data_IF_795626374267
#
_entry.id   IF_795626374267
#
_cell.length_a   1.000
_cell.length_b   1.000
_cell.length_c   1.000
_cell.angle_alpha   90.00
_cell.angle_beta   90.00
_cell.angle_gamma   90.00
#
_symmetry.space_group_name_H-M   'P 1'
#
loop_
_entity.id
_entity.type
_entity.pdbx_description
1 polymer ?
#
# COMPACT_ATOMS: atom_id res chain seq x y z
N UNK A 1 32.71 4.32 8.08
CA UNK A 1 32.05 2.79 8.02
C UNK A 1 31.08 3.14 9.18
N UNK A 2 29.69 3.43 8.59
CA UNK A 2 28.53 3.99 9.28
C UNK A 2 27.49 3.05 8.92
N UNK A 3 27.06 2.22 9.56
CA UNK A 3 26.41 1.35 9.52
C UNK A 3 25.14 2.38 9.94
N UNK A 4 24.14 2.21 8.62
CA UNK A 4 22.86 2.58 9.00
C UNK A 4 21.71 1.08 9.08
N UNK A 5 21.22 1.30 10.24
CA UNK A 5 20.49 0.51 11.39
C UNK A 5 19.17 0.60 10.67
N UNK A 6 18.69 -0.09 9.77
CA UNK A 6 17.14 -0.86 9.24
C UNK A 6 16.31 -0.33 10.59
N UNK A 7 15.40 0.13 10.31
CA UNK A 7 14.46 0.22 11.67
C UNK A 7 13.57 -1.07 11.06
N UNK A 8 12.50 -1.20 12.21
CA UNK A 8 12.17 -2.91 12.61
C UNK A 8 10.56 -2.66 11.19
N UNK A 9 10.38 -3.40 10.22
CA UNK A 9 8.84 -3.33 9.97
C UNK A 9 8.41 -4.27 10.80
N UNK A 10 7.12 -3.28 10.77
CA UNK A 10 5.61 -3.65 11.37
C UNK A 10 5.60 -5.30 10.84
N UNK A 11 5.64 -5.84 12.04
CA UNK A 11 5.66 -7.28 12.03
C UNK A 11 3.44 -7.10 12.26
N UNK A 12 3.25 -7.89 11.23
CA UNK A 12 1.77 -8.49 11.23
C UNK A 12 1.92 -9.42 12.69
N UNK A 13 1.04 -9.02 13.53
CA UNK A 13 1.35 -9.79 14.28
C UNK A 13 0.91 -11.19 14.67
N UNK A 14 1.27 -12.30 14.14
CA UNK A 14 0.94 -13.77 14.17
C UNK A 14 0.23 -14.15 15.57
N UNK A 15 -0.59 -14.49 15.40
CA UNK A 15 -1.41 -14.88 16.84
C UNK A 15 -1.52 -16.17 16.57
N UNK A 16 -0.90 -17.29 17.29
CA UNK A 16 -0.58 -18.44 17.18
C UNK A 16 -2.23 -19.32 17.22
N UNK A 17 -3.17 -19.56 16.44
CA UNK A 17 -3.98 -20.68 16.25
C UNK A 17 -3.55 -22.49 16.34
N UNK A 18 -3.25 -22.75 17.11
CA UNK A 18 -2.80 -24.09 17.19
C UNK A 18 -4.11 -25.15 16.92
N UNK A 19 -4.29 -25.82 16.09
CA UNK A 19 -5.61 -26.78 15.70
C UNK A 19 -5.28 -27.51 14.19
N UNK A 20 -5.03 -29.08 14.46
CA UNK A 20 -5.29 -29.79 13.32
C UNK A 20 -4.84 -29.73 12.26
N UNK A 21 -3.65 -30.71 11.79
CA UNK A 21 -3.43 -30.69 10.07
C UNK A 21 -4.73 -31.42 9.80
N UNK A 22 -5.63 -30.74 8.89
CA UNK A 22 -6.28 -31.55 7.99
C UNK A 22 -5.91 -32.12 6.89
N UNK A 23 -5.05 -32.79 6.50
CA UNK A 23 -4.87 -32.78 5.18
C UNK A 23 -5.51 -33.28 3.93
N UNK A 24 -6.11 -32.38 3.21
CA UNK A 24 -6.95 -32.84 1.84
C UNK A 24 -8.33 -32.41 1.93
N UNK A 25 -8.17 -30.79 1.78
CA UNK A 25 -9.48 -30.37 1.11
C UNK A 25 -8.91 -28.94 0.02
N UNK A 26 -8.22 -28.50 0.04
CA UNK A 26 -7.74 -27.49 -0.17
C UNK A 26 -7.37 -27.06 -1.43
N UNK A 27 -6.49 -27.78 -2.28
CA UNK A 27 -6.28 -28.00 -3.97
C UNK A 27 -7.84 -27.80 -4.99
N UNK A 28 -8.38 -28.90 -4.54
CA UNK A 28 -9.60 -28.81 -4.95
C UNK A 28 -10.99 -27.10 -5.31
N UNK A 29 -10.10 -26.32 -4.43
CA UNK A 29 -11.14 -25.20 -3.43
C UNK A 29 -10.51 -24.28 -4.77
N UNK A 30 -9.33 -24.10 -4.78
CA UNK A 30 -8.57 -23.05 -5.75
C UNK A 30 -8.69 -23.71 -6.87
N UNK A 31 -8.70 -24.25 -7.67
CA UNK A 31 -8.37 -25.05 -8.31
C UNK A 31 -9.83 -24.43 -9.31
N UNK A 32 -11.43 -25.02 -8.65
CA UNK A 32 -12.88 -24.53 -9.13
C UNK A 32 -12.82 -22.91 -8.94
N UNK A 33 -11.96 -22.18 -8.12
CA UNK A 33 -12.09 -20.80 -8.32
C UNK A 33 -11.25 -20.10 -9.62
N UNK A 34 -10.44 -20.86 -9.80
CA UNK A 34 -9.41 -20.47 -11.49
C UNK A 34 -9.79 -20.91 -12.54
N UNK A 35 -11.06 -21.91 -12.46
CA UNK A 35 -11.83 -21.71 -13.58
C UNK A 35 -12.84 -20.98 -13.85
N UNK A 36 -12.86 -20.20 -13.17
CA UNK A 36 -13.89 -18.94 -13.04
C UNK A 36 -13.70 -17.79 -13.58
N UNK A 37 -11.98 -17.72 -13.22
CA UNK A 37 -11.32 -16.20 -13.61
C UNK A 37 -11.35 -15.84 -15.19
N UNK A 38 -11.83 -15.25 -15.49
CA UNK A 38 -12.10 -14.52 -17.31
C UNK A 38 -11.62 -12.92 -17.31
N UNK A 39 -11.56 -12.61 -17.78
CA UNK A 39 -11.43 -11.21 -17.66
C UNK A 39 -12.31 -9.96 -17.70
N UNK A 40 -12.28 -8.97 -16.81
CA UNK A 40 -13.44 -8.48 -16.16
C UNK A 40 -14.23 -8.93 -15.63
N UNK A 41 -14.09 -10.29 -14.92
CA UNK A 41 -14.81 -10.82 -14.08
C UNK A 41 -13.77 -11.28 -12.78
N UNK A 42 -13.67 -9.61 -12.09
CA UNK A 42 -13.58 -9.35 -10.96
C UNK A 42 -13.38 -10.11 -9.57
N UNK A 43 -15.50 -10.30 -9.71
CA UNK A 43 -15.74 -11.16 -8.77
C UNK A 43 -15.44 -12.19 -8.37
N UNK A 44 -15.26 -12.97 -9.94
CA UNK A 44 -14.21 -14.38 -9.71
C UNK A 44 -12.76 -14.54 -9.75
N UNK A 45 -12.44 -13.30 -9.56
CA UNK A 45 -10.94 -13.24 -8.90
C UNK A 45 -10.86 -12.98 -7.85
N UNK A 46 -11.69 -11.97 -7.08
CA UNK A 46 -11.42 -11.83 -5.39
C UNK A 46 -12.03 -13.41 -4.76
N UNK A 47 -12.49 -13.69 -5.50
CA UNK A 47 -13.05 -15.49 -5.37
C UNK A 47 -12.05 -16.32 -4.86
N UNK A 48 -10.33 -16.19 -6.09
CA UNK A 48 -10.06 -16.95 -6.30
C UNK A 48 -8.92 -16.87 -5.06
N UNK A 49 -8.60 -15.53 -4.65
CA UNK A 49 -7.87 -14.50 -4.03
C UNK A 49 -7.98 -15.10 -2.46
N UNK A 50 -9.08 -15.57 -2.08
CA UNK A 50 -10.30 -15.64 -1.08
C UNK A 50 -9.68 -17.17 -0.90
N UNK A 51 -9.77 -17.94 -1.96
CA UNK A 51 -9.55 -19.68 -2.27
C UNK A 51 -8.22 -19.56 -1.76
N UNK A 52 -6.94 -18.66 -2.49
CA UNK A 52 -6.00 -18.99 -2.34
C UNK A 52 -5.23 -18.42 -0.75
N UNK A 53 -5.99 -17.33 -0.26
CA UNK A 53 -5.35 -17.40 0.89
C UNK A 53 -5.79 -18.27 2.00
N UNK A 54 -6.62 -18.93 1.77
CA UNK A 54 -7.29 -20.66 3.11
C UNK A 54 -6.59 -21.69 2.40
N UNK A 55 -6.32 -21.57 1.08
CA UNK A 55 -5.42 -23.09 0.42
C UNK A 55 -3.74 -23.09 0.42
N UNK A 56 -3.77 -24.30 -0.02
CA UNK A 56 -2.41 -24.40 -0.46
C UNK A 56 -2.02 -25.07 -1.91
N UNK A 57 -0.94 -24.40 -2.21
CA UNK A 57 -0.27 -24.66 -3.67
C UNK A 57 1.12 -25.55 -3.80
N UNK A 58 1.58 -25.43 -4.77
CA UNK A 58 3.04 -26.43 -4.92
C UNK A 58 3.55 -25.44 -5.62
N UNK A 59 4.74 -25.04 -5.15
CA UNK A 59 5.88 -24.13 -5.82
C UNK A 59 6.58 -24.83 -6.30
N UNK A 60 6.78 -24.17 -7.38
CA UNK A 60 7.70 -24.98 -8.36
C UNK A 60 9.40 -24.49 -8.00
N UNK A 61 10.16 -25.58 -7.46
CA UNK A 61 11.73 -25.45 -6.80
C UNK A 61 12.90 -25.36 -8.19
N UNK A 62 13.57 -24.27 -8.92
CA UNK A 62 14.24 -24.31 -9.34
C UNK A 62 15.68 -24.92 -8.98
N UNK A 63 15.93 -24.38 -7.59
CA UNK A 63 17.25 -25.17 -7.12
C UNK A 63 16.61 -25.13 -5.60
N UNK A 64 17.46 -26.12 -4.92
CA UNK A 64 17.37 -26.86 -3.32
C UNK A 64 16.54 -27.81 -3.13
N UNK A 65 16.30 -28.03 -1.96
CA UNK A 65 15.39 -28.56 -0.84
C UNK A 65 14.28 -27.74 -0.44
N UNK A 66 13.06 -28.48 -0.63
CA UNK A 66 11.72 -28.03 0.30
C UNK A 66 12.14 -27.99 1.49
N UNK A 67 11.55 -26.95 2.19
CA UNK A 67 11.75 -25.69 3.45
C UNK A 67 12.97 -25.97 3.95
N UNK A 68 14.24 -25.32 2.63
CA UNK A 68 15.53 -25.44 3.20
C UNK A 68 16.07 -23.61 3.08
N UNK A 69 16.73 -22.90 3.60
CA UNK A 69 17.13 -21.89 3.35
C UNK A 69 17.69 -21.38 2.01
N UNK A 70 18.20 -22.64 1.30
CA UNK A 70 18.66 -22.39 -0.20
C UNK A 70 17.35 -22.79 -1.48
N UNK A 71 16.45 -23.26 -0.13
CA UNK A 71 15.23 -23.09 -1.57
C UNK A 71 14.89 -22.07 -2.42
N UNK A 72 14.73 -22.14 -3.83
CA UNK A 72 14.71 -21.30 -5.32
C UNK A 72 13.71 -22.07 -5.72
N UNK A 73 12.28 -20.81 -5.47
CA UNK A 73 11.57 -20.92 -6.72
C UNK A 73 11.61 -20.84 -8.03
N UNK A 74 10.98 -21.32 -9.00
CA UNK A 74 11.11 -20.87 -10.16
C UNK A 74 10.61 -19.09 -10.89
N UNK A 75 11.29 -18.50 -11.39
CA UNK A 75 11.38 -17.18 -12.08
C UNK A 75 10.73 -17.11 -13.79
N UNK A 76 10.04 -16.07 -13.50
CA UNK A 76 8.92 -15.96 -14.92
C UNK A 76 8.81 -14.68 -14.46
N UNK A 77 9.63 -13.94 -15.68
CA UNK A 77 9.28 -12.45 -16.46
C UNK A 77 8.12 -12.52 -17.21
N UNK A 78 6.93 -11.43 -16.91
CA UNK A 78 6.11 -11.47 -17.60
C UNK A 78 5.40 -9.79 -17.56
N UNK A 79 5.70 -9.00 -18.69
CA UNK A 79 5.70 -8.05 -19.27
C UNK A 79 6.43 -6.92 -18.07
N UNK A 80 7.88 -7.13 -17.49
CA UNK A 80 8.45 -6.76 -17.09
C UNK A 80 8.41 -7.16 -15.06
N UNK A 81 7.35 -7.69 -15.51
CA UNK A 81 7.18 -8.59 -13.79
C UNK A 81 7.51 -9.70 -13.26
N UNK A 82 8.17 -9.76 -12.58
CA UNK A 82 8.65 -10.99 -11.71
C UNK A 82 7.31 -11.93 -11.13
N UNK A 83 7.30 -13.08 -11.54
CA UNK A 83 6.33 -13.95 -10.58
C UNK A 83 7.35 -15.70 -10.21
N UNK A 84 6.48 -16.55 -9.46
CA UNK A 84 7.30 -17.22 -8.75
C UNK A 84 6.46 -18.30 -9.65
N UNK A 85 6.47 -19.38 -10.44
CA UNK A 85 5.75 -20.15 -10.98
C UNK A 85 4.72 -21.47 -9.94
N UNK A 86 3.64 -21.62 -10.06
CA UNK A 86 3.15 -23.00 -8.64
C UNK A 86 2.16 -23.41 -9.57
N UNK A 87 1.61 -24.46 -8.94
CA UNK A 87 0.44 -25.07 -9.16
C UNK A 87 -0.62 -25.78 -7.99
N UNK A 88 -1.58 -25.88 -8.87
CA UNK A 88 -3.15 -25.57 -7.40
C UNK A 88 -3.12 -26.91 -7.39
N UNK A 89 -2.25 -28.01 -7.64
CA UNK A 89 -3.23 -29.23 -7.47
C UNK A 89 -1.93 -30.21 -7.68
N UNK A 90 -1.78 -31.33 -7.22
CA UNK A 90 -1.41 -32.38 -6.77
C UNK A 90 -1.21 -33.22 -8.70
N UNK A 91 -2.56 -33.12 -9.43
CA UNK A 91 -3.16 -33.17 -10.49
C UNK A 91 -2.19 -32.45 -11.64
N UNK A 92 -2.38 -30.99 -10.88
CA UNK A 92 -1.89 -30.19 -12.20
C UNK A 92 -0.47 -30.05 -12.02
N UNK A 93 0.39 -30.80 -10.78
CA UNK A 93 2.12 -30.76 -10.83
C UNK A 93 2.33 -31.92 -12.02
N UNK A 94 1.32 -32.94 -11.93
CA UNK A 94 1.44 -34.04 -13.21
C UNK A 94 1.57 -33.59 -14.27
N UNK A 95 0.38 -33.05 -14.46
CA UNK A 95 0.29 -32.57 -15.93
C UNK A 95 0.89 -31.83 -16.41
N UNK A 96 1.77 -30.62 -15.50
CA UNK A 96 2.97 -29.61 -15.69
C UNK A 96 4.13 -30.21 -17.09
N UNK A 97 4.27 -31.38 -16.43
CA UNK A 97 5.45 -32.34 -16.25
C UNK A 97 6.65 -32.12 -15.73
N UNK A 98 6.61 -31.37 -14.70
CA UNK A 98 7.73 -30.92 -13.23
C UNK A 98 8.36 -32.37 -12.89
N UNK A 99 9.69 -32.21 -13.11
CA UNK A 99 10.27 -33.11 -12.98
C UNK A 99 11.16 -33.19 -11.55
N UNK A 100 11.12 -31.56 -11.13
CA UNK A 100 12.75 -31.27 -10.56
C UNK A 100 11.46 -31.37 -8.79
N UNK A 101 12.16 -30.85 -7.88
CA UNK A 101 11.36 -30.29 -6.33
C UNK A 101 10.28 -29.56 -6.58
N UNK A 102 9.64 -29.43 -5.55
CA UNK A 102 8.69 -28.77 -5.09
C UNK A 102 8.02 -28.69 -3.65
N UNK A 103 7.43 -27.64 -3.46
CA UNK A 103 7.33 -27.50 -2.05
C UNK A 103 5.44 -27.23 -1.62
N UNK A 104 5.02 -27.84 -1.04
CA UNK A 104 3.24 -27.37 -0.62
C UNK A 104 3.69 -26.28 0.40
N UNK A 105 3.12 -25.37 0.36
CA UNK A 105 2.81 -23.77 0.77
C UNK A 105 1.35 -23.29 0.88
N UNK A 106 1.21 -23.15 2.45
CA UNK A 106 -0.02 -21.91 2.25
C UNK A 106 -0.45 -20.72 1.73
N UNK A 107 -1.17 -20.50 0.76
CA UNK A 107 -0.91 -19.80 0.33
C UNK A 107 -0.75 -17.83 1.32
N UNK A 108 -1.31 -17.75 2.15
CA UNK A 108 -0.63 -16.78 2.89
C UNK A 108 0.30 -16.73 3.46
N UNK A 109 1.20 -17.87 3.85
CA UNK A 109 2.37 -17.55 3.95
C UNK A 109 3.53 -17.58 2.98
N UNK A 110 3.17 -17.91 1.45
CA UNK A 110 3.94 -17.83 -0.14
C UNK A 110 3.89 -16.45 -0.33
N UNK A 111 2.39 -15.67 -0.06
CA UNK A 111 1.76 -14.43 -0.30
C UNK A 111 2.90 -13.27 1.01
N UNK A 112 2.79 -13.56 1.99
CA UNK A 112 4.08 -13.02 2.65
C UNK A 112 5.58 -12.90 2.50
N UNK A 113 6.31 -14.14 2.13
CA UNK A 113 7.05 -14.23 1.22
C UNK A 113 7.65 -13.44 0.33
N UNK A 114 6.69 -12.96 -0.65
CA UNK A 114 6.67 -12.93 -2.53
C UNK A 114 6.45 -11.39 -2.11
N UNK A 115 5.67 -10.90 -1.73
CA UNK A 115 4.88 -9.37 -1.80
C UNK A 115 6.36 -8.67 -1.60
N UNK A 116 7.46 -8.86 -0.87
CA UNK A 116 8.16 -7.46 0.14
C UNK A 116 9.23 -6.87 -0.68
N UNK A 117 9.24 -8.43 -1.95
CA UNK A 117 10.43 -8.45 -2.95
C UNK A 117 9.75 -7.98 -4.53
N UNK A 118 8.38 -7.72 -4.46
CA UNK A 118 7.77 -7.22 -5.46
C UNK A 118 7.92 -8.52 -6.58
N UNK A 119 7.47 -9.93 -5.96
CA UNK A 119 7.01 -11.05 -6.85
C UNK A 119 5.49 -11.14 -6.63
N UNK A 120 5.23 -11.24 -7.90
CA UNK A 120 4.20 -12.24 -7.96
C UNK A 120 3.96 -13.57 -8.14
N UNK A 121 2.84 -14.31 -7.87
CA UNK A 121 2.31 -15.58 -8.32
C UNK A 121 1.57 -16.42 -9.66
N UNK A 122 1.94 -17.46 -10.64
CA UNK A 122 1.84 -17.77 -11.60
C UNK A 122 1.15 -18.85 -11.45
N UNK A 123 -0.36 -19.31 -11.18
CA UNK A 123 -0.79 -20.41 -11.10
C UNK A 123 -1.24 -20.83 -12.66
N UNK A 124 -0.05 -22.15 -12.38
CA UNK A 124 -0.65 -23.30 -13.54
C UNK A 124 0.43 -22.98 -14.72
N UNK A 125 1.09 -22.24 -15.06
CA UNK A 125 1.78 -21.59 -16.32
C UNK A 125 1.49 -22.94 -17.48
N UNK A 126 1.14 -24.21 -17.19
CA UNK A 126 1.47 -25.24 -18.32
C UNK A 126 -0.50 -25.68 -19.21
N UNK A 127 -1.00 -24.48 -18.05
CA UNK A 127 -3.12 -24.94 -18.63
C UNK A 127 -2.48 -24.32 -20.03
N UNK A 128 -3.39 -24.72 -20.80
CA UNK A 128 -3.95 -24.29 -21.82
C UNK A 128 -4.04 -22.61 -22.58
N UNK A 129 -4.84 -21.94 -21.57
CA UNK A 129 -4.66 -20.83 -21.13
C UNK A 129 -3.27 -19.64 -20.91
N UNK A 130 -2.39 -20.73 -20.37
CA UNK A 130 -1.40 -19.71 -19.78
C UNK A 130 -0.86 -19.49 -18.38
N UNK A 131 -2.32 -20.18 -17.67
CA UNK A 131 -2.26 -19.91 -16.39
C UNK A 131 -2.96 -18.33 -15.84
N UNK A 132 -2.52 -18.13 -14.45
CA UNK A 132 -3.57 -16.84 -13.96
C UNK A 132 -1.94 -16.50 -13.39
N UNK A 133 -2.00 -14.83 -13.57
CA UNK A 133 -0.74 -14.23 -12.84
C UNK A 133 -1.66 -13.71 -11.66
N UNK A 134 -0.64 -13.69 -10.50
CA UNK A 134 -1.58 -12.40 -8.89
C UNK A 134 0.05 -11.86 -8.71
N UNK A 135 -0.73 -10.44 -9.19
CA UNK A 135 0.17 -9.32 -9.06
C UNK A 135 0.82 -9.32 -7.25
N UNK A 136 2.25 -9.00 -7.11
CA UNK A 136 2.82 -8.88 -6.02
C UNK A 136 1.83 -7.90 -5.09
N UNK A 137 1.05 -6.57 -5.54
CA UNK A 137 -0.25 -6.16 -4.80
C UNK A 137 -1.55 -6.88 -4.25
N UNK A 138 -1.91 -7.70 -4.84
CA UNK A 138 -2.72 -8.81 -4.83
C UNK A 138 -2.01 -10.12 -3.09
N UNK A 139 -0.80 -10.19 -3.44
CA UNK A 139 -0.32 -11.16 -2.48
C UNK A 139 -0.40 -10.66 -1.05
N UNK A 140 0.02 -9.03 -1.11
CA UNK A 140 -0.03 -8.28 -0.23
C UNK A 140 -1.20 -8.12 0.53
N UNK A 141 -2.60 -8.08 -0.40
CA UNK A 141 -3.30 -8.38 0.17
C UNK A 141 -4.32 -9.61 0.71
N UNK A 142 -3.97 -10.66 0.04
CA UNK A 142 -3.75 -12.09 0.76
C UNK A 142 -3.32 -12.38 2.22
N UNK A 143 -1.60 -11.35 2.45
CA UNK A 143 -1.19 -11.52 3.50
C UNK A 143 -1.12 -10.22 4.11
N UNK A 144 -1.88 -9.03 4.17
CA UNK A 144 -2.17 -8.73 5.00
C UNK A 144 -3.93 -8.21 5.70
N UNK A 145 -4.84 -9.07 4.97
CA UNK A 145 -6.12 -8.91 5.21
C UNK A 145 -6.50 -8.49 3.63
N UNK A 146 -7.55 -9.43 3.31
CA UNK A 146 -8.45 -8.90 1.76
C UNK A 146 -9.60 -8.02 1.99
N UNK A 147 -9.89 -7.45 2.96
CA UNK A 147 -11.39 -6.56 3.35
C UNK A 147 -10.16 -5.12 2.54
N UNK A 148 -9.16 -5.12 2.56
CA UNK A 148 -8.66 -3.81 2.87
C UNK A 148 -8.43 -2.84 1.41
N UNK A 149 -8.82 -3.43 0.35
CA UNK A 149 -9.10 -3.11 -0.88
C UNK A 149 -9.78 -4.56 -2.05
N UNK A 150 -10.78 -4.34 -2.54
CA UNK A 150 -11.15 -5.25 -3.65
C UNK A 150 -10.62 -5.40 -4.64
N UNK A 151 -9.88 -6.96 -5.29
CA UNK A 151 -9.42 -6.77 -6.72
C UNK A 151 -9.89 -5.92 -7.90
N UNK A 152 -9.07 -5.83 -8.35
CA UNK A 152 -9.20 -4.79 -9.93
C UNK A 152 -8.50 -3.30 -9.61
N UNK A 153 -8.76 -2.83 -10.98
CA UNK A 153 -7.95 -1.58 -11.24
C UNK A 153 -9.07 -0.54 -10.56
N UNK A 154 -7.68 0.42 -9.79
CA UNK A 154 -8.00 1.40 -8.97
C UNK A 154 -8.65 2.44 -10.00
N UNK A 155 -9.20 3.54 -9.65
CA UNK A 155 -9.27 4.76 -10.20
C UNK A 155 -9.06 5.85 -9.36
N UNK A 156 -7.99 6.22 -9.46
CA UNK A 156 -7.51 7.59 -8.34
C UNK A 156 -7.63 8.91 -8.89
N UNK A 157 -8.22 9.75 -8.49
CA UNK A 157 -8.26 11.32 -8.65
C UNK A 157 -8.54 11.90 -7.20
N UNK A 158 -8.27 13.54 -7.89
CA UNK A 158 -8.84 14.51 -6.88
C UNK A 158 -10.19 14.15 -6.38
N UNK A 159 -10.45 14.74 -5.19
CA UNK A 159 -12.05 14.14 -4.55
C UNK A 159 -12.55 15.34 -5.57
N UNK A 160 -13.76 15.30 -6.56
CA UNK A 160 -15.22 15.82 -6.93
C UNK A 160 -15.56 16.54 -5.72
N UNK A 161 -16.00 15.94 -5.02
CA UNK A 161 -17.17 16.48 -4.04
C UNK A 161 -16.26 17.11 -3.06
N UNK A 162 -16.87 18.49 -2.58
CA UNK A 162 -16.49 19.49 -1.63
C UNK A 162 -17.16 19.49 -0.60
N UNK A 163 -16.36 19.15 0.73
CA UNK A 163 -16.91 18.97 1.87
C UNK A 163 -16.21 19.97 2.99
N UNK A 164 -16.27 20.95 2.75
CA UNK A 164 -15.43 22.07 3.36
C UNK A 164 -15.02 22.02 4.92
N UNK A 165 -16.27 21.53 5.31
CA UNK A 165 -16.81 21.53 6.77
C UNK A 165 -15.77 20.69 7.39
N UNK A 166 -15.96 19.11 6.70
CA UNK A 166 -15.02 18.19 7.40
C UNK A 166 -13.57 18.32 7.46
N UNK A 167 -13.07 19.20 6.45
CA UNK A 167 -11.37 19.34 5.83
C UNK A 167 -11.10 20.60 6.25
N UNK A 168 -12.30 21.18 6.91
CA UNK A 168 -11.68 22.68 8.32
C UNK A 168 -11.57 21.96 9.49
N UNK A 169 -12.87 21.15 10.10
CA UNK A 169 -12.58 20.39 11.30
C UNK A 169 -11.34 19.34 11.40
N UNK A 170 -11.49 18.39 10.17
CA UNK A 170 -10.20 17.34 10.46
C UNK A 170 -9.11 18.59 10.45
N UNK A 171 -8.80 19.38 9.72
CA UNK A 171 -7.68 20.11 9.84
C UNK A 171 -7.11 21.12 11.18
N UNK A 172 -8.54 21.47 11.75
CA UNK A 172 -8.23 22.44 13.01
C UNK A 172 -7.70 21.05 14.07
N UNK A 173 -8.47 19.55 13.85
CA UNK A 173 -8.09 18.50 14.61
C UNK A 173 -6.39 17.94 14.50
N UNK A 174 -6.00 18.33 13.18
CA UNK A 174 -4.48 18.07 13.01
C UNK A 174 -3.88 19.08 13.54
N UNK A 175 -4.04 20.14 14.11
CA UNK A 175 -3.50 20.87 14.14
C UNK A 175 -2.88 20.78 16.12
N UNK A 176 -3.89 20.47 16.59
CA UNK A 176 -3.90 19.88 17.96
C UNK A 176 -3.48 18.42 18.43
N UNK A 177 -3.14 17.95 17.76
CA UNK A 177 -2.42 16.33 17.35
C UNK A 177 -0.93 16.62 16.78
N UNK A 178 -0.09 16.64 17.76
CA UNK A 178 1.63 16.94 17.49
C UNK A 178 2.03 15.23 16.34
N UNK A 179 1.43 14.78 16.68
CA UNK A 179 1.35 13.20 15.85
C UNK A 179 1.30 13.33 14.43
N UNK A 180 0.36 14.57 13.78
CA UNK A 180 -0.19 14.45 12.05
C UNK A 180 1.04 15.30 11.82
N UNK A 181 1.99 15.23 10.88
CA UNK A 181 2.54 16.24 9.81
C UNK A 181 1.79 16.62 8.65
N UNK A 182 1.26 16.03 7.74
CA UNK A 182 0.07 16.51 6.76
C UNK A 182 -0.79 15.18 6.48
N UNK A 183 -1.74 16.28 5.82
CA UNK A 183 -2.97 15.05 5.17
C UNK A 183 -3.26 15.28 3.89
N UNK A 184 -3.49 14.55 3.55
CA UNK A 184 -4.16 14.48 1.58
C UNK A 184 -5.22 13.67 1.81
N UNK A 185 -5.94 13.89 0.98
CA UNK A 185 -7.17 13.31 -0.18
C UNK A 185 -6.98 12.40 -1.10
N UNK A 186 -7.86 11.84 -1.20
CA UNK A 186 -8.54 11.42 -2.76
C UNK A 186 -9.41 10.88 -2.68
N UNK A 187 -9.92 11.09 -3.85
CA UNK A 187 -10.98 10.30 -4.66
C UNK A 187 -10.75 8.48 -5.15
N UNK A 188 -11.55 7.47 -4.47
CA UNK A 188 -10.81 6.08 -4.59
C UNK A 188 -12.06 5.52 -5.32
N UNK A 189 -12.38 4.97 -6.57
CA UNK A 189 -13.39 3.89 -7.27
C UNK A 189 -12.48 2.93 -7.11
N UNK A 190 -13.23 2.12 -6.76
CA UNK A 190 -12.22 0.44 -6.64
C UNK A 190 -13.45 -0.60 -8.02
N UNK A 191 -12.60 -1.44 -8.52
CA UNK A 191 -13.34 -2.27 -9.73
C UNK A 191 -15.00 -2.88 -9.29
N UNK A 192 -14.53 -3.35 -7.76
CA UNK A 192 -15.79 -3.76 -6.64
C UNK A 192 -15.90 -2.91 -5.96
N UNK A 193 -17.13 -2.34 -5.01
CA UNK A 193 -17.79 -1.62 -4.06
C UNK A 193 -17.91 -0.40 -4.66
N UNK A 194 -18.27 0.05 -3.24
CA UNK A 194 -18.86 1.86 -3.46
C UNK A 194 -17.49 2.65 -3.48
N UNK A 195 -17.57 3.71 -4.65
CA UNK A 195 -16.32 4.92 -4.29
C UNK A 195 -16.09 5.20 -2.83
N UNK A 196 -14.98 5.78 -2.22
CA UNK A 196 -15.02 6.13 -1.30
C UNK A 196 -13.99 7.17 -1.00
N UNK A 197 -14.00 8.27 -0.05
CA UNK A 197 -13.40 9.51 0.24
C UNK A 197 -11.92 8.68 1.06
N UNK A 198 -10.64 9.13 0.19
CA UNK A 198 -9.74 8.33 0.84
C UNK A 198 -8.92 9.73 1.63
N UNK A 199 -8.20 9.71 3.30
CA UNK A 199 -7.64 10.37 3.59
C UNK A 199 -6.02 9.87 3.99
N UNK A 200 -4.96 10.21 3.41
CA UNK A 200 -4.20 10.37 3.82
C UNK A 200 -3.62 11.34 4.85
N UNK A 201 -2.52 9.84 5.97
CA UNK A 201 -2.23 10.28 6.83
C UNK A 201 -0.69 10.04 6.99
N UNK A 202 0.02 11.34 7.37
CA UNK A 202 1.20 11.57 7.25
C UNK A 202 1.97 11.86 8.32
N UNK A 203 2.54 11.11 9.20
CA UNK A 203 2.71 11.08 11.15
C UNK A 203 4.19 11.20 11.15
N UNK A 204 4.65 12.38 11.94
CA UNK A 204 5.74 12.05 12.18
C UNK A 204 6.20 11.07 13.25
N UNK A 205 5.78 10.20 13.93
CA UNK A 205 6.09 8.96 14.50
C UNK A 205 4.91 7.66 13.96
N UNK A 206 4.90 7.38 13.46
CA UNK A 206 4.58 6.00 13.22
C UNK A 206 3.58 5.12 14.02
N UNK A 207 4.41 5.19 15.53
CA UNK A 207 4.45 4.25 16.67
C UNK A 207 2.97 4.24 17.28
N UNK A 208 2.62 3.39 18.45
CA UNK A 208 1.17 3.18 18.42
C UNK A 208 1.01 4.40 19.15
N UNK A 209 1.70 5.03 19.87
CA UNK A 209 0.76 6.43 20.31
C UNK A 209 0.27 7.19 19.14
N UNK A 210 1.20 7.76 18.12
CA UNK A 210 1.02 8.56 17.26
C UNK A 210 -0.43 8.21 16.39
N UNK A 211 -0.45 6.55 15.99
CA UNK A 211 -1.67 6.27 15.16
C UNK A 211 -2.78 6.36 16.07
N UNK A 212 -2.47 5.73 17.16
CA UNK A 212 -3.89 5.99 17.86
C UNK A 212 -4.47 7.62 18.53
N UNK A 213 -3.60 8.74 18.37
CA UNK A 213 -3.74 9.85 18.33
C UNK A 213 -4.17 10.19 17.35
N UNK A 214 -3.64 9.97 15.96
CA UNK A 214 -4.62 10.32 14.47
C UNK A 214 -5.67 9.30 14.02
N UNK A 215 -6.11 7.88 15.27
CA UNK A 215 -7.36 7.27 14.86
C UNK A 215 -8.58 8.09 16.01
N UNK A 216 -8.05 8.78 17.08
CA UNK A 216 -9.24 9.61 17.55
C UNK A 216 -9.42 10.89 16.99
N UNK A 217 -8.62 11.95 16.56
CA UNK A 217 -8.18 12.64 15.79
C UNK A 217 -9.54 12.47 14.43
N UNK A 218 -9.64 11.82 13.79
CA UNK A 218 -10.07 11.11 12.47
C UNK A 218 -11.69 10.96 13.31
N UNK A 219 -11.77 9.94 14.30
CA UNK A 219 -13.08 10.28 15.27
C UNK A 219 -13.86 11.11 15.48
N UNK A 220 -13.10 12.48 15.83
CA UNK A 220 -13.76 13.62 16.57
C UNK A 220 -14.37 14.16 15.31
N UNK A 221 -13.55 13.58 14.14
CA UNK A 221 -13.91 14.55 12.80
C UNK A 221 -15.03 13.91 11.74
N UNK A 222 -14.79 12.79 11.72
CA UNK A 222 -16.38 11.90 10.91
C UNK A 222 -17.47 12.06 11.07
N UNK A 223 -17.77 12.64 12.31
CA UNK A 223 -19.37 13.27 12.17
C UNK A 223 -19.55 14.42 11.34
N UNK A 224 -19.01 15.15 10.60
CA UNK A 224 -18.86 16.26 9.76
C UNK A 224 -18.94 15.61 8.21
N UNK A 225 -19.04 14.08 7.94
CA UNK A 225 -19.19 13.51 6.77
C UNK A 225 -20.37 13.48 6.45
N UNK A 226 -21.06 14.47 5.45
CA UNK A 226 -22.52 13.55 5.05
C UNK A 226 -22.58 12.34 5.14
N UNK A 227 -23.86 11.51 5.44
CA UNK A 227 -24.05 10.74 5.60
C UNK A 227 -24.52 9.82 4.12
N UNK A 228 -24.01 8.60 4.20
CA UNK A 228 -23.73 7.82 3.38
C UNK A 228 -22.73 7.72 2.56
N UNK A 229 -21.55 8.89 2.37
CA UNK A 229 -20.19 8.99 2.21
C UNK A 229 -19.34 8.12 2.84
N UNK A 230 -18.62 7.36 2.33
CA UNK A 230 -17.49 6.63 2.96
C UNK A 230 -16.26 7.13 3.09
N UNK A 231 -15.84 7.15 4.39
CA UNK A 231 -14.66 7.26 4.16
C UNK A 231 -13.60 6.58 4.67
N UNK A 232 -12.25 6.33 4.62
CA UNK A 232 -11.02 5.31 4.67
C UNK A 232 -9.62 6.39 4.97
N UNK A 233 -9.37 5.65 5.66
CA UNK A 233 -7.74 6.32 5.97
C UNK A 233 -5.97 5.19 5.42
N UNK A 234 -5.13 6.19 4.80
CA UNK A 234 -4.16 5.63 4.32
C UNK A 234 -2.95 6.28 5.12
N UNK A 235 -2.34 4.92 5.52
CA UNK A 235 -1.18 5.73 5.98
C UNK A 235 0.29 6.02 4.65
N UNK A 236 0.43 7.11 4.45
CA UNK A 236 1.32 7.48 3.97
C UNK A 236 2.85 7.16 4.01
N UNK A 237 3.23 6.49 5.23
CA UNK A 237 4.57 5.58 5.43
C UNK A 237 4.35 4.14 5.08
N UNK A 238 2.91 4.08 4.17
CA UNK A 238 3.01 2.87 3.77
C UNK A 238 3.46 2.49 1.92
N UNK A 239 4.61 1.87 1.80
CA UNK A 239 5.67 2.15 0.42
C UNK A 239 4.67 1.26 -0.61
N UNK A 240 4.10 0.34 -0.42
CA UNK A 240 3.13 -0.45 -0.71
C UNK A 240 1.97 -0.11 -0.97
N UNK A 241 0.69 0.65 -0.20
CA UNK A 241 0.04 1.10 -0.41
C UNK A 241 -0.12 1.61 -2.15
N UNK A 242 -1.48 1.17 -3.12
CA UNK A 242 -1.53 2.37 -4.20
C UNK A 242 -2.04 3.34 -4.32
N UNK A 243 -2.71 3.59 -3.05
CA UNK A 243 -3.38 5.15 -2.81
C UNK A 243 -2.36 6.20 -1.96
N UNK A 244 -1.62 5.38 -1.30
CA UNK A 244 -0.73 6.38 -1.04
C UNK A 244 0.46 6.49 -1.89
N UNK A 245 0.99 5.67 -2.35
CA UNK A 245 1.77 5.82 -4.05
C UNK A 245 1.24 6.92 -4.57
N UNK A 246 -0.44 7.13 -5.11
CA UNK A 246 -0.60 7.66 -5.90
C UNK A 246 -0.72 9.31 -5.23
N UNK A 247 -1.33 9.41 -3.90
CA UNK A 247 -1.37 10.28 -2.94
C UNK A 247 0.19 11.16 -3.14
N UNK A 248 1.54 10.14 -2.85
CA UNK A 248 2.40 10.84 -2.57
C UNK A 248 2.48 11.96 -4.12
N UNK A 249 2.57 11.34 -5.13
CA UNK A 249 3.07 11.68 -6.14
C UNK A 249 2.12 12.79 -7.07
N UNK A 250 0.78 12.62 -6.72
CA UNK A 250 -0.57 13.67 -7.69
C UNK A 250 -1.22 14.22 -6.54
N UNK A 251 -1.22 14.01 -5.17
CA UNK A 251 -2.52 15.06 -4.26
C UNK A 251 -1.53 16.04 -3.50
N UNK A 252 -2.03 17.19 -3.64
CA UNK A 252 -1.37 17.78 -2.38
C UNK A 252 -1.86 18.24 -1.37
N UNK A 253 -0.98 18.55 -0.19
CA UNK A 253 -1.45 18.49 1.21
C UNK A 253 -2.44 19.47 1.38
N UNK A 254 -3.51 18.74 2.07
CA UNK A 254 -4.21 20.23 2.52
C UNK A 254 -4.30 20.62 4.00
N UNK A 255 -3.52 20.20 4.47
CA UNK A 255 -3.09 19.80 5.68
C UNK A 255 -1.42 19.93 5.61
N UNK A 256 -0.34 20.99 6.43
CA UNK A 256 0.76 20.43 6.47
C UNK A 256 1.50 21.36 7.51
N UNK A 257 1.74 20.55 8.52
CA UNK A 257 2.23 20.93 9.84
C UNK A 257 3.67 22.26 9.33
N UNK A 258 4.77 21.59 8.45
CA UNK A 258 5.95 22.13 8.22
C UNK A 258 5.65 23.53 7.23
N UNK A 259 4.76 23.62 6.86
CA UNK A 259 4.49 24.55 5.79
C UNK A 259 3.93 26.05 7.18
N UNK A 260 3.25 25.78 8.28
CA UNK A 260 3.42 26.65 9.14
C UNK A 260 4.52 27.22 10.07
N UNK A 261 5.30 26.17 10.11
CA UNK A 261 6.43 26.62 10.78
C UNK A 261 7.25 27.42 9.85
N UNK A 262 7.16 27.70 8.08
CA UNK A 262 7.93 27.99 7.36
C UNK A 262 7.45 30.02 7.18
N UNK A 263 6.24 30.34 7.45
CA UNK A 263 5.54 30.90 7.13
C UNK A 263 5.73 31.94 8.54
N UNK A 264 7.16 32.24 9.16
CA UNK A 264 7.69 33.28 10.49
C UNK A 264 8.05 34.09 9.17
N UNK A 265 7.84 35.08 8.75
CA UNK A 265 8.83 36.06 8.42
C UNK A 265 9.66 36.28 9.61
N UNK A 266 10.84 36.12 9.50
CA UNK A 266 12.02 37.01 10.58
C UNK A 266 11.42 38.04 10.76
N UNK A 267 11.46 38.28 12.23
CA UNK A 267 11.40 39.80 12.19
C UNK A 267 12.42 40.75 11.72
N UNK A 268 11.85 41.81 10.86
CA UNK A 268 12.92 42.90 10.16
C UNK A 268 12.98 43.57 11.58
N UNK A 269 14.30 43.33 12.10
CA UNK A 269 15.30 44.20 12.88
C UNK A 269 15.35 46.01 12.12
N UNK A 270 14.20 46.44 11.86
CA UNK A 270 14.33 47.53 11.18
C UNK A 270 15.67 48.33 11.81
N UNK A 271 16.48 48.71 10.76
CA UNK A 271 17.94 49.66 11.23
C UNK A 271 16.98 51.34 11.15
N UNK A 272 17.43 51.78 12.47
CA UNK A 272 16.51 53.47 12.07
C UNK A 272 17.62 54.01 11.09
N UNK A 273 16.94 54.89 10.27
CA UNK A 273 17.50 55.28 9.06
C UNK A 273 18.76 56.50 9.47
N UNK A 274 19.65 56.01 9.00
CA UNK A 274 21.09 56.82 9.36
C UNK A 274 20.71 58.03 8.52
N UNK A 275 20.58 59.41 9.42
CA UNK A 275 20.13 60.78 8.95
C UNK A 275 21.63 61.13 8.28
N UNK A 276 21.78 60.79 6.59
CA UNK A 276 23.06 61.51 5.96
C UNK A 276 23.01 62.93 6.03
N UNK A 277 23.99 63.50 6.22
CA UNK A 277 23.94 65.08 5.91
C UNK A 277 24.95 65.41 4.82
N UNK A 278 24.01 66.68 4.42
CA UNK A 278 24.38 67.06 3.05
C UNK A 278 25.87 67.49 3.44
N UNK A 279 26.35 67.39 1.89
CA UNK A 279 27.55 67.87 2.40
C UNK A 279 27.60 68.52 0.99
N UNK A 280 27.42 69.63 0.66
CA UNK A 280 27.28 70.55 -0.97
C UNK A 280 29.10 70.39 -0.98
N UNK A 281 29.10 70.58 -2.23
CA UNK A 281 30.77 70.65 -2.80
C UNK A 281 30.23 71.08 -4.38
N UNK A 282 30.70 71.94 -4.89
CA UNK A 282 30.40 72.90 -6.35
C UNK A 282 30.68 71.62 -7.87
N UNK A 283 30.15 72.42 -8.62
CA UNK A 283 30.11 71.89 -9.98
C UNK A 283 31.63 71.88 -10.51
N UNK A 284 31.73 71.39 -11.15
CA UNK A 284 32.91 71.77 -12.39
C UNK A 284 31.88 71.93 -13.80
N UNK A 285 32.85 72.95 -14.45
CA UNK A 285 32.61 73.42 -15.77
C UNK A 285 33.27 72.78 -17.04
N UNK A 286 32.08 72.99 -18.02
CA UNK A 286 33.10 72.60 -19.24
C UNK A 286 34.14 72.44 -20.00
N UNK A 287 34.26 71.06 -20.69
CA UNK A 287 34.85 70.94 -21.89
C UNK A 287 34.33 69.79 -22.37
#
# INVERSE_FOLDING_TARGET
VSGRGRAPLTKCVDRPREGRTQVSAGGGHVERMLQQVAPGRYDAYESLLYALAEGQIWMLLWHGTPGSPDAQYGNMDVAGLGYAPCVTSAQELAASGWNRAHEVVGGRQIASSLFPDRYGLWLNPHAPGGGVGIPWLDLRRIACGLELLPAGPLRLSEPAIEIPQFYALLGQNAHRTPAVRSLRRAWVQPALGAPYLAIGLDLFDSGAAGVEAARAMMSQSIGAVPDGLPVSTVAMSDEYDPVALWMRANARPFFNRDAFGAAQPAPSYGYPPQQGGRQSGPAPSTW
#
